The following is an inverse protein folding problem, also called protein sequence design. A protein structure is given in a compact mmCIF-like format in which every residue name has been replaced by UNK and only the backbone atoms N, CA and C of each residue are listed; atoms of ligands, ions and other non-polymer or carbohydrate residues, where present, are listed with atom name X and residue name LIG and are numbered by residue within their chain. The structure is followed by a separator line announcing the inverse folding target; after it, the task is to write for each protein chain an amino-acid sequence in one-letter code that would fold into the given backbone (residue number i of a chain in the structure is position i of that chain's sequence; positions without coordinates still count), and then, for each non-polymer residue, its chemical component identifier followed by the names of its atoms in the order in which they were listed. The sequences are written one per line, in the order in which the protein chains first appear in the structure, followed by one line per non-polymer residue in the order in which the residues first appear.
data_IF_662863816148
#
_entry.id   IF_662863816148
#
_cell.length_a   1.000
_cell.length_b   1.000
_cell.length_c   1.000
_cell.angle_alpha   90.00
_cell.angle_beta   90.00
_cell.angle_gamma   90.00
#
_symmetry.space_group_name_H-M   'P 1'
#
loop_
_entity.id
_entity.type
_entity.pdbx_description
1 polymer ?
#
# COMPACT_ATOMS: atom_id res chain seq x y z
N UNK A 1 1.15 -17.53 -38.65
CA UNK A 1 0.77 -17.33 -37.22
C UNK A 1 2.09 -15.92 -37.06
N UNK A 2 1.90 -15.24 -37.06
CA UNK A 2 3.02 -14.02 -36.78
C UNK A 2 3.88 -14.11 -35.28
N UNK A 3 5.06 -14.76 -35.55
CA UNK A 3 6.03 -14.75 -34.33
C UNK A 3 6.18 -13.39 -33.92
N UNK A 4 6.29 -12.53 -34.58
CA UNK A 4 6.39 -11.10 -33.94
C UNK A 4 5.05 -10.67 -33.51
N UNK A 5 4.00 -10.69 -33.42
CA UNK A 5 3.26 -10.39 -32.16
C UNK A 5 3.21 -11.01 -31.02
N UNK A 6 4.00 -11.52 -30.73
CA UNK A 6 3.93 -12.48 -29.51
C UNK A 6 5.36 -11.89 -28.81
N UNK A 7 6.17 -11.29 -29.30
CA UNK A 7 7.33 -11.09 -28.54
C UNK A 7 7.38 -9.28 -28.13
N UNK A 8 5.61 -8.63 -28.48
CA UNK A 8 5.56 -7.26 -28.01
C UNK A 8 4.94 -7.92 -26.63
N UNK A 9 3.95 -8.81 -26.33
CA UNK A 9 3.11 -9.37 -25.17
C UNK A 9 4.53 -9.72 -24.03
N UNK A 10 5.81 -10.44 -24.39
CA UNK A 10 6.93 -11.18 -23.49
C UNK A 10 6.99 -10.02 -22.44
N UNK A 11 7.14 -8.68 -22.93
CA UNK A 11 7.55 -7.50 -21.39
C UNK A 11 6.57 -7.40 -20.85
N UNK A 12 5.44 -7.26 -21.25
CA UNK A 12 3.92 -7.01 -20.41
C UNK A 12 3.52 -8.36 -20.16
N UNK A 13 3.74 -9.92 -20.16
CA UNK A 13 3.51 -10.37 -19.48
C UNK A 13 4.60 -10.88 -18.63
N UNK A 14 5.92 -10.09 -18.73
CA UNK A 14 7.31 -10.29 -17.20
C UNK A 14 6.60 -9.15 -16.26
N UNK A 15 6.31 -7.96 -16.97
CA UNK A 15 6.03 -7.00 -15.70
C UNK A 15 4.51 -7.82 -14.98
N UNK A 16 4.07 -8.53 -15.25
CA UNK A 16 2.64 -8.95 -15.06
C UNK A 16 2.82 -10.04 -14.06
N UNK A 17 3.80 -10.99 -14.58
CA UNK A 17 3.97 -12.28 -13.71
C UNK A 17 5.02 -11.93 -12.72
N UNK A 18 6.00 -10.67 -12.71
CA UNK A 18 7.07 -9.93 -11.39
C UNK A 18 6.40 -9.25 -10.71
N UNK A 19 4.82 -8.81 -11.44
CA UNK A 19 4.10 -8.43 -10.09
C UNK A 19 3.27 -8.94 -8.82
N UNK A 20 3.13 -10.48 -9.93
CA UNK A 20 2.13 -11.00 -9.35
C UNK A 20 2.47 -12.48 -7.94
N UNK A 21 3.97 -12.23 -7.92
CA UNK A 21 4.52 -13.15 -6.92
C UNK A 21 4.34 -12.34 -5.65
N UNK A 22 2.97 -12.66 -4.65
CA UNK A 22 2.97 -12.26 -3.51
C UNK A 22 3.94 -12.74 -2.49
N UNK A 23 5.06 -11.82 -2.43
CA UNK A 23 6.25 -12.49 -1.07
C UNK A 23 5.68 -12.17 0.02
N UNK A 24 5.24 -13.13 1.00
CA UNK A 24 4.72 -12.39 2.03
C UNK A 24 5.61 -12.77 3.27
N UNK A 25 6.39 -11.24 3.61
CA UNK A 25 7.40 -11.18 5.12
C UNK A 25 6.94 -11.42 6.25
N UNK A 26 7.97 -11.79 6.37
CA UNK A 26 7.43 -13.01 8.13
C UNK A 26 8.64 -12.65 8.80
N UNK A 27 7.69 -11.92 10.43
CA UNK A 27 9.01 -12.06 11.44
C UNK A 27 8.04 -12.86 12.57
N UNK A 28 9.37 -13.10 13.79
CA UNK A 28 9.58 -13.99 14.80
C UNK A 28 9.30 -13.79 16.54
N UNK A 29 8.79 -13.19 17.27
CA UNK A 29 9.04 -13.01 18.06
C UNK A 29 8.72 -14.13 19.13
N UNK A 30 9.86 -14.16 20.49
CA UNK A 30 9.68 -15.34 20.99
C UNK A 30 9.18 -14.92 22.29
N UNK A 31 8.27 -15.12 23.11
CA UNK A 31 7.64 -14.96 24.60
C UNK A 31 7.64 -15.76 25.48
N UNK A 32 8.30 -15.88 26.68
CA UNK A 32 8.46 -16.61 27.76
C UNK A 32 6.65 -16.72 28.18
N UNK A 33 6.36 -17.83 28.50
CA UNK A 33 4.69 -18.41 28.32
C UNK A 33 4.31 -19.42 28.11
N UNK A 34 3.53 -20.17 28.00
CA UNK A 34 2.67 -21.04 27.50
C UNK A 34 2.11 -20.44 26.16
N UNK A 35 1.31 -21.48 25.00
CA UNK A 35 0.48 -20.50 24.00
C UNK A 35 -0.94 -19.86 24.28
N UNK A 36 -1.29 -20.74 25.37
CA UNK A 36 -2.68 -20.35 25.91
C UNK A 36 -2.63 -19.14 26.55
N UNK A 37 -1.76 -18.83 27.54
CA UNK A 37 -1.49 -17.38 27.81
C UNK A 37 -1.21 -16.32 27.16
N UNK A 38 -0.22 -16.27 25.93
CA UNK A 38 0.03 -15.78 24.97
C UNK A 38 -0.77 -15.25 24.05
N UNK A 39 -2.28 -16.69 24.27
CA UNK A 39 -3.49 -16.27 22.86
C UNK A 39 -3.88 -15.16 23.82
N UNK A 40 -4.29 -15.29 25.09
CA UNK A 40 -5.19 -14.45 25.95
C UNK A 40 -4.47 -12.67 25.55
N UNK A 41 -3.24 -12.55 25.94
CA UNK A 41 -2.43 -11.29 25.70
C UNK A 41 -2.70 -10.90 24.46
N UNK A 42 -2.38 -12.01 23.20
CA UNK A 42 -2.68 -11.27 21.71
C UNK A 42 -4.19 -10.95 21.75
N UNK A 43 -5.42 -11.88 21.71
CA UNK A 43 -6.52 -11.07 22.16
C UNK A 43 -7.03 -9.84 22.46
N UNK A 44 -6.06 -9.94 23.59
CA UNK A 44 -6.48 -8.24 24.14
C UNK A 44 -6.11 -7.37 23.46
N UNK A 45 -4.39 -7.32 23.39
CA UNK A 45 -3.81 -6.27 22.15
C UNK A 45 -4.67 -6.20 21.12
N UNK A 46 -5.08 -7.42 20.64
CA UNK A 46 -5.72 -7.09 18.85
C UNK A 46 -6.91 -6.66 19.30
N UNK A 47 -8.14 -6.99 20.33
CA UNK A 47 -9.19 -6.08 20.48
C UNK A 47 -8.73 -4.30 20.93
N UNK A 48 -7.86 -4.75 21.68
CA UNK A 48 -7.58 -2.95 21.88
C UNK A 48 -7.29 -2.12 20.77
N UNK A 49 -6.52 -2.97 19.35
CA UNK A 49 -6.26 -2.22 18.52
C UNK A 49 -7.55 -2.05 17.24
N UNK A 50 -7.73 -3.83 17.00
CA UNK A 50 -8.53 -3.73 15.88
C UNK A 50 -9.58 -4.89 16.12
N UNK A 51 -10.58 -5.47 17.18
CA UNK A 51 -11.64 -6.52 17.34
C UNK A 51 -12.07 -7.13 15.85
N UNK A 52 -11.67 -6.64 15.02
CA UNK A 52 -12.02 -7.15 13.49
C UNK A 52 -11.04 -7.81 12.98
N UNK A 53 -10.69 -9.15 13.55
CA UNK A 53 -10.08 -10.39 12.99
C UNK A 53 -11.03 -11.55 13.43
N UNK A 54 -10.60 -12.83 12.84
CA UNK A 54 -11.11 -13.80 12.79
C UNK A 54 -9.79 -15.11 12.80
N UNK A 55 -10.75 -16.02 14.17
CA UNK A 55 -9.40 -17.11 14.08
C UNK A 55 -9.56 -18.12 13.12
N UNK A 56 -8.69 -18.65 12.38
CA UNK A 56 -8.69 -20.15 11.68
C UNK A 56 -8.23 -21.02 12.35
N UNK A 57 -9.22 -22.10 12.41
CA UNK A 57 -8.98 -23.82 12.64
C UNK A 57 -7.56 -24.05 11.67
N UNK A 58 -7.53 -23.80 10.67
CA UNK A 58 -6.29 -24.20 9.79
C UNK A 58 -5.21 -23.57 9.88
N UNK A 59 -4.16 -24.14 10.98
CA UNK A 59 -2.83 -23.19 11.65
C UNK A 59 -1.41 -23.79 11.13
N UNK A 60 -1.49 -24.07 9.93
CA UNK A 60 0.00 -24.12 9.19
C UNK A 60 0.77 -25.20 9.99
N UNK A 61 0.34 -26.06 10.81
CA UNK A 61 1.09 -26.05 12.12
C UNK A 61 1.54 -25.55 13.46
N UNK A 62 0.43 -24.92 13.27
CA UNK A 62 0.65 -23.57 15.01
C UNK A 62 -0.72 -24.25 15.79
N UNK A 63 -0.46 -23.38 17.15
CA UNK A 63 -1.85 -24.10 18.02
C UNK A 63 -2.92 -23.03 17.58
N UNK A 64 -2.47 -21.29 17.30
CA UNK A 64 -3.75 -20.61 16.60
C UNK A 64 -3.19 -19.71 15.43
N UNK A 65 -4.33 -19.34 14.86
CA UNK A 65 -4.00 -18.18 13.82
C UNK A 65 -5.11 -17.10 13.63
N UNK A 66 -4.73 -16.00 13.70
CA UNK A 66 -5.78 -14.85 13.45
C UNK A 66 -5.55 -14.44 12.31
N UNK A 67 -6.22 -13.56 11.18
CA UNK A 67 -6.22 -12.70 10.23
C UNK A 67 -6.94 -11.76 10.17
N UNK A 68 -6.18 -11.08 9.46
CA UNK A 68 -7.75 -9.57 9.12
C UNK A 68 -8.85 -9.83 8.39
N UNK A 69 -9.53 -9.32 8.55
CA UNK A 69 -11.38 -9.09 7.71
C UNK A 69 -10.99 -8.10 6.28
N UNK A 70 -11.79 -8.03 5.76
CA UNK A 70 -11.96 -7.37 4.64
C UNK A 70 -12.20 -5.41 4.67
N UNK A 71 -11.75 -4.98 5.87
CA UNK A 71 -11.96 -3.65 6.45
C UNK A 71 -10.54 -3.66 6.92
N UNK A 72 -10.34 -4.33 7.71
CA UNK A 72 -9.15 -3.74 8.20
C UNK A 72 -7.89 -3.08 7.56
N UNK A 73 -7.07 -1.98 8.00
CA UNK A 73 -6.59 -1.53 7.02
C UNK A 73 -5.09 -2.13 7.38
N UNK A 74 -4.72 -3.41 8.21
CA UNK A 74 -3.93 -3.94 8.48
C UNK A 74 -3.73 -5.65 7.60
N UNK A 75 -2.74 -6.08 6.76
CA UNK A 75 -2.75 -7.30 6.23
C UNK A 75 -2.08 -7.85 6.99
N UNK A 76 -2.56 -9.46 7.94
CA UNK A 76 -1.81 -9.98 8.56
C UNK A 76 -2.10 -11.08 8.90
N UNK A 77 -1.38 -12.27 8.96
CA UNK A 77 -1.53 -13.31 9.46
C UNK A 77 -0.73 -13.69 10.68
N UNK A 78 -1.33 -14.03 12.21
CA UNK A 78 -0.29 -13.65 13.15
C UNK A 78 -0.48 -15.47 13.66
N UNK A 79 0.33 -16.41 14.07
CA UNK A 79 0.12 -17.58 14.45
C UNK A 79 1.02 -17.56 15.85
N UNK A 80 0.45 -18.52 16.86
CA UNK A 80 1.08 -18.79 17.87
C UNK A 80 1.26 -20.18 18.00
N UNK A 81 2.37 -20.54 18.47
CA UNK A 81 3.26 -22.28 18.74
C UNK A 81 4.01 -21.80 19.62
N UNK A 82 4.85 -23.51 20.02
CA UNK A 82 5.61 -23.64 20.78
C UNK A 82 6.58 -23.49 19.99
N UNK A 83 8.21 -23.02 20.67
CA UNK A 83 9.31 -22.65 19.99
C UNK A 83 9.88 -24.29 19.84
N UNK A 84 9.81 -25.42 21.21
CA UNK A 84 9.99 -26.47 21.17
C UNK A 84 9.10 -27.68 21.78
N UNK A 85 8.76 -29.01 21.52
CA UNK A 85 8.06 -29.70 22.35
C UNK A 85 8.12 -29.66 23.90
N UNK A 86 9.83 -29.30 24.55
CA UNK A 86 10.10 -29.21 25.69
C UNK A 86 10.53 -27.91 26.10
N UNK A 87 10.07 -26.60 25.40
CA UNK A 87 9.84 -25.72 25.66
C UNK A 87 8.98 -25.01 26.28
N UNK A 88 9.06 -23.77 27.46
CA UNK A 88 7.92 -23.11 27.93
C UNK A 88 7.53 -22.20 27.70
N UNK A 89 8.45 -21.96 26.21
CA UNK A 89 8.19 -20.58 25.17
C UNK A 89 7.59 -20.90 24.37
N UNK A 90 7.25 -19.76 24.13
CA UNK A 90 5.95 -20.27 22.98
C UNK A 90 6.60 -18.47 21.54
N UNK A 91 6.50 -19.16 20.73
CA UNK A 91 6.44 -18.34 18.94
C UNK A 91 5.40 -18.00 18.74
N UNK A 92 5.50 -16.56 18.52
CA UNK A 92 4.69 -15.65 17.85
C UNK A 92 4.89 -15.35 16.50
N UNK A 93 4.78 -15.81 15.20
CA UNK A 93 4.79 -15.69 13.94
C UNK A 93 4.51 -14.86 13.04
N UNK A 94 4.42 -13.87 12.23
CA UNK A 94 3.90 -12.72 11.98
C UNK A 94 4.16 -12.92 10.55
N UNK A 95 3.01 -12.70 9.77
CA UNK A 95 3.00 -12.99 8.47
C UNK A 95 2.63 -11.65 7.61
N UNK A 96 3.04 -10.90 7.10
CA UNK A 96 2.44 -9.74 5.95
C UNK A 96 2.49 -9.91 4.41
N UNK A 97 1.71 -9.57 3.61
CA UNK A 97 1.57 -9.19 2.34
C UNK A 97 2.31 -7.78 2.20
N UNK A 98 2.08 -6.98 3.07
CA UNK A 98 2.62 -5.29 2.55
C UNK A 98 4.23 -5.63 3.82
N UNK A 99 4.79 -5.43 2.85
CA UNK A 99 6.27 -5.60 3.76
C UNK A 99 6.36 -4.23 4.72
N UNK A 100 7.10 -4.60 6.08
CA UNK A 100 7.05 -3.63 7.14
C UNK A 100 5.84 -3.53 7.93
N UNK A 101 5.14 -3.87 7.38
CA UNK A 101 3.70 -4.26 8.37
C UNK A 101 4.12 -5.38 9.63
N UNK A 102 4.51 -6.91 9.02
CA UNK A 102 5.48 -7.30 10.04
C UNK A 102 6.24 -7.35 11.48
N UNK A 103 7.17 -6.06 10.27
CA UNK A 103 8.12 -5.24 11.70
C UNK A 103 7.42 -4.45 12.48
N UNK A 104 6.47 -3.45 12.24
CA UNK A 104 5.65 -2.98 12.84
C UNK A 104 4.64 -3.97 13.77
N UNK A 105 4.03 -4.93 13.33
CA UNK A 105 3.57 -5.65 14.51
C UNK A 105 4.49 -6.61 15.49
N UNK A 106 5.91 -6.85 15.16
CA UNK A 106 6.80 -7.16 15.44
C UNK A 106 7.13 -6.24 16.68
N UNK A 107 7.16 -4.70 16.73
CA UNK A 107 8.06 -3.60 17.55
C UNK A 107 6.40 -3.61 18.28
N UNK A 108 5.26 -3.64 17.85
CA UNK A 108 4.18 -3.12 18.86
C UNK A 108 4.25 -4.58 20.11
N UNK A 109 4.41 -6.11 19.52
CA UNK A 109 4.76 -6.99 20.51
C UNK A 109 5.06 -6.93 21.33
N UNK A 110 6.79 -6.61 21.12
CA UNK A 110 7.99 -6.16 21.73
C UNK A 110 7.57 -5.39 22.98
N UNK A 111 7.28 -4.03 22.61
CA UNK A 111 6.56 -3.11 24.23
C UNK A 111 5.95 -3.66 24.50
N UNK A 112 4.41 -4.23 24.30
CA UNK A 112 3.06 -4.34 24.99
C UNK A 112 3.59 -6.13 25.79
N UNK A 113 3.83 -6.88 24.74
CA UNK A 113 4.47 -8.27 25.54
C UNK A 113 5.43 -8.45 26.47
N UNK A 114 6.69 -7.68 26.08
CA UNK A 114 7.65 -7.86 26.09
C UNK A 114 7.94 -6.54 26.98
N UNK A 115 7.18 -5.70 27.23
CA UNK A 115 7.78 -4.47 27.79
C UNK A 115 8.93 -3.58 27.31
N UNK A 116 9.86 -4.01 26.77
CA UNK A 116 10.82 -3.21 25.74
C UNK A 116 10.63 -2.03 25.32
N UNK A 117 11.67 -1.35 26.07
CA UNK A 117 11.53 0.29 25.62
C UNK A 117 11.17 0.18 23.92
N UNK A 118 10.57 1.94 23.76
CA UNK A 118 11.12 2.02 22.10
C UNK A 118 12.45 1.94 21.96
N UNK A 119 12.92 1.77 20.73
CA UNK A 119 14.18 1.78 20.09
C UNK A 119 14.78 3.05 19.91
N UNK A 120 16.11 3.25 20.08
CA UNK A 120 16.58 5.27 20.00
C UNK A 120 15.92 5.97 18.74
N UNK A 121 15.55 5.18 17.84
CA UNK A 121 15.42 5.52 16.66
C UNK A 121 14.11 5.89 16.95
N UNK A 122 13.40 5.94 17.16
CA UNK A 122 11.93 5.89 17.32
C UNK A 122 11.22 6.99 16.99
N UNK A 123 10.41 7.37 16.54
CA UNK A 123 9.41 8.83 16.06
C UNK A 123 8.25 8.69 16.64
N UNK A 124 7.81 9.59 17.41
CA UNK A 124 6.82 9.87 17.87
C UNK A 124 5.86 9.96 16.47
N UNK A 125 4.69 8.88 16.15
CA UNK A 125 3.62 8.82 15.14
C UNK A 125 2.83 10.36 14.99
N UNK A 126 3.01 11.35 14.45
CA UNK A 126 1.76 12.31 14.21
C UNK A 126 0.50 11.74 13.48
N UNK A 127 -0.96 12.06 14.25
CA UNK A 127 -2.13 12.13 13.21
C UNK A 127 -1.84 12.78 12.01
N UNK A 128 -2.30 11.56 10.96
CA UNK A 128 -2.62 12.10 9.17
C UNK A 128 -3.97 12.73 8.95
N UNK A 129 -4.17 13.43 7.86
CA UNK A 129 -5.70 13.70 8.22
C UNK A 129 -6.35 13.87 6.30
N UNK A 130 -6.87 12.51 6.83
CA UNK A 130 -7.30 12.45 5.17
C UNK A 130 -7.78 13.23 4.26
N UNK A 131 -8.18 14.63 4.54
CA UNK A 131 -8.54 15.99 3.42
C UNK A 131 -6.86 16.46 2.53
N UNK A 132 -5.71 15.87 3.31
CA UNK A 132 -4.34 16.76 3.35
C UNK A 132 -4.00 15.43 1.86
N UNK A 133 -4.55 14.08 2.57
CA UNK A 133 -3.99 12.85 1.66
C UNK A 133 -4.59 13.16 -0.08
N UNK A 134 -5.90 13.35 0.34
CA UNK A 134 -6.74 13.01 -0.49
C UNK A 134 -6.88 14.39 -1.67
N UNK A 135 -6.42 15.78 -1.01
CA UNK A 135 -6.48 17.01 -1.95
C UNK A 135 -5.02 16.71 -2.50
N UNK A 136 -3.69 16.11 -1.90
CA UNK A 136 -2.85 15.96 -2.93
C UNK A 136 -2.51 14.72 -3.66
N UNK A 137 -4.00 13.47 -3.85
CA UNK A 137 -4.21 12.84 -4.55
C UNK A 137 -5.13 13.36 -6.20
N UNK A 138 -5.86 14.62 -5.35
CA UNK A 138 -6.30 15.44 -6.65
C UNK A 138 -4.94 16.29 -7.70
N UNK A 139 -3.72 16.43 -7.16
CA UNK A 139 -2.81 17.10 -7.79
C UNK A 139 -2.15 16.25 -8.52
N UNK A 140 -1.42 15.39 -7.55
CA UNK A 140 -1.01 13.99 -7.84
C UNK A 140 -0.82 12.64 -7.58
N UNK A 141 -0.87 11.79 -7.50
CA UNK A 141 -0.86 10.01 -6.92
C UNK A 141 -0.12 10.20 -5.88
N UNK A 142 1.57 10.62 -6.28
CA UNK A 142 2.54 10.55 -6.22
C UNK A 142 2.83 11.36 -4.65
N UNK A 143 1.99 12.67 -4.71
CA UNK A 143 2.31 13.77 -3.65
C UNK A 143 1.50 13.21 -2.62
N UNK A 144 0.51 12.66 -2.67
CA UNK A 144 -0.54 11.36 -1.07
C UNK A 144 0.56 10.56 -0.67
N UNK A 145 1.10 9.55 -1.96
CA UNK A 145 1.99 8.48 -2.21
C UNK A 145 3.14 9.22 -0.56
N UNK A 146 3.51 9.86 -0.71
CA UNK A 146 4.79 11.01 -0.23
C UNK A 146 4.07 11.45 1.30
N UNK A 147 3.13 11.97 1.24
CA UNK A 147 2.53 12.13 2.42
C UNK A 147 2.34 11.26 3.46
N UNK A 148 1.53 10.21 2.88
CA UNK A 148 1.16 8.57 3.74
C UNK A 148 2.44 7.98 3.98
N UNK A 149 3.56 7.89 3.26
CA UNK A 149 4.44 7.64 3.73
C UNK A 149 5.75 8.37 4.57
N UNK A 150 5.68 8.92 4.79
CA UNK A 150 6.33 10.13 5.36
C UNK A 150 5.85 9.93 7.16
N UNK A 151 7.02 9.80 7.63
CA UNK A 151 6.63 8.85 8.99
C UNK A 151 6.01 7.81 9.24
N UNK A 152 5.90 7.11 8.60
CA UNK A 152 5.18 6.47 8.94
C UNK A 152 5.34 4.48 9.08
N UNK A 153 5.19 3.61 10.15
CA UNK A 153 5.60 2.40 9.90
C UNK A 153 5.10 1.88 9.06
N UNK A 154 4.27 1.76 7.66
CA UNK A 154 3.29 1.12 7.36
C UNK A 154 4.16 0.91 5.99
N UNK A 155 5.29 1.68 5.73
CA UNK A 155 6.14 2.12 4.46
C UNK A 155 6.92 2.05 4.75
N UNK A 156 7.91 1.10 4.05
CA UNK A 156 9.10 1.20 3.44
C UNK A 156 9.86 2.21 2.94
N UNK A 157 10.68 3.15 2.70
CA UNK A 157 11.29 3.31 1.74
C UNK A 157 11.82 2.85 0.00
N UNK A 158 11.68 1.20 -0.07
CA UNK A 158 11.24 0.71 -1.16
C UNK A 158 9.27 0.75 -1.59
N UNK A 159 8.99 0.59 -0.33
CA UNK A 159 7.66 0.75 -1.25
C UNK A 159 6.80 2.07 -1.23
N UNK A 160 7.93 3.22 -0.47
CA UNK A 160 7.04 4.43 -1.11
C UNK A 160 7.82 4.57 -2.64
N UNK A 161 8.94 4.71 -3.26
CA UNK A 161 9.54 4.09 -4.43
C UNK A 161 8.62 3.68 -5.49
N UNK A 162 8.50 2.63 -5.14
CA UNK A 162 7.48 1.57 -6.11
C UNK A 162 6.28 1.63 -5.76
N UNK A 163 5.44 2.29 -4.57
CA UNK A 163 4.02 2.68 -5.22
C UNK A 163 4.21 3.90 -5.96
N UNK A 164 5.24 5.06 -5.65
CA UNK A 164 5.03 6.79 -6.88
C UNK A 164 5.55 5.97 -8.39
N UNK A 165 6.39 4.99 -8.42
CA UNK A 165 7.07 4.85 -9.79
C UNK A 165 5.26 4.00 -10.41
N UNK A 166 4.61 3.10 -9.61
CA UNK A 166 3.70 2.47 -10.33
C UNK A 166 2.44 3.33 -10.64
N UNK A 167 2.33 4.87 -9.66
CA UNK A 167 1.44 5.47 -9.61
C UNK A 167 1.67 6.59 -10.73
N UNK A 168 2.87 6.88 -10.72
CA UNK A 168 3.93 7.76 -11.91
C UNK A 168 3.74 7.15 -13.27
N UNK A 169 3.92 5.93 -13.55
CA UNK A 169 3.57 5.01 -14.91
C UNK A 169 2.24 5.02 -15.24
N UNK A 170 1.19 4.77 -14.17
CA UNK A 170 -0.25 4.67 -14.65
C UNK A 170 -0.56 5.75 -15.04
N UNK A 171 -0.09 7.20 -14.58
CA UNK A 171 -0.69 8.44 -14.88
C UNK A 171 -0.11 8.86 -15.93
N UNK A 172 1.08 8.41 -16.23
CA UNK A 172 2.09 8.61 -17.72
C UNK A 172 1.24 7.55 -18.96
N UNK A 173 0.80 6.42 -18.92
CA UNK A 173 0.39 5.79 -19.55
C UNK A 173 -1.25 6.26 -20.01
N UNK A 174 -2.03 5.97 -18.98
CA UNK A 174 -3.52 6.65 -19.15
C UNK A 174 -3.89 8.05 -19.23
N UNK A 175 -3.03 8.99 -18.51
CA UNK A 175 -3.51 10.42 -18.68
C UNK A 175 -2.51 10.67 -20.21
N UNK A 176 -1.27 10.11 -20.08
CA UNK A 176 -0.53 10.98 -21.21
C UNK A 176 -0.77 10.66 -22.28
N UNK A 177 -1.04 9.08 -22.55
CA UNK A 177 -1.92 8.74 -23.85
C UNK A 177 -3.17 9.06 -24.74
N UNK A 178 -4.20 9.19 -22.95
CA UNK A 178 -5.36 10.07 -23.18
C UNK A 178 -5.34 11.67 -23.98
N UNK A 179 -3.99 11.98 -23.34
CA UNK A 179 -3.80 13.25 -23.77
C UNK A 179 -3.08 13.28 -25.27
N UNK A 180 -2.17 12.17 -25.32
CA UNK A 180 -1.48 11.95 -26.64
C UNK A 180 -2.60 11.84 -28.19
N UNK A 181 -3.17 10.98 -27.57
CA UNK A 181 -4.48 10.63 -28.26
C UNK A 181 -5.52 11.68 -28.66
N UNK A 182 -5.88 12.53 -27.78
CA UNK A 182 -6.55 13.66 -28.11
C UNK A 182 -5.94 14.80 -28.83
N UNK A 183 -4.84 14.68 -28.72
CA UNK A 183 -3.49 15.97 -29.52
C UNK A 183 -3.20 15.28 -30.79
N UNK A 184 -3.34 14.27 -31.44
CA UNK A 184 -3.03 13.59 -32.51
C UNK A 184 -4.32 13.84 -33.46
N UNK A 185 -5.75 14.04 -32.83
CA UNK A 185 -6.93 14.28 -33.46
C UNK A 185 -7.27 15.87 -33.53
N UNK A 186 -6.17 16.66 -33.01
CA UNK A 186 -6.69 17.98 -33.02
C UNK A 186 -5.72 18.08 -35.13
N UNK A 187 -6.91 19.67 -35.12
CA UNK A 187 -6.92 19.82 -36.59
C UNK A 187 -5.25 20.27 -36.68
N UNK A 188 -4.53 19.73 -37.68
CA UNK A 188 -2.97 20.10 -37.96
C UNK A 188 -3.58 21.41 -38.87
N UNK A 189 -2.97 22.59 -38.51
CA UNK A 189 -3.32 23.78 -39.52
C UNK A 189 -2.32 23.59 -40.52
N UNK A 190 -2.66 23.82 -41.77
CA UNK A 190 -1.99 23.75 -42.97
C UNK A 190 -0.67 25.02 -43.73
N UNK A 191 0.12 25.10 -44.48
CA UNK A 191 0.74 25.95 -44.37
C UNK A 191 0.01 27.78 -44.56
N UNK A 192 -0.73 27.57 -45.27
CA UNK A 192 -1.90 28.40 -45.97
C UNK A 192 -2.57 29.14 -44.32
N UNK A 193 -3.49 28.49 -44.08
CA UNK A 193 -4.00 28.80 -42.61
C UNK A 193 -2.72 29.59 -41.41
N UNK A 194 -1.75 29.08 -41.47
CA UNK A 194 -0.47 30.00 -41.08
C UNK A 194 -0.17 31.17 -41.49
N UNK A 195 -0.43 31.15 -43.24
CA UNK A 195 0.02 32.51 -43.34
C UNK A 195 -1.36 33.72 -43.70
N UNK A 196 -2.31 32.99 -43.00
CA UNK A 196 -3.36 33.74 -43.04
C UNK A 196 -3.79 33.95 -41.43
N UNK A 197 -2.85 33.92 -40.32
CA UNK A 197 -2.69 34.30 -39.42
C UNK A 197 -4.21 33.36 -38.18
N UNK A 198 -4.89 32.44 -39.04
CA UNK A 198 -6.38 31.90 -38.35
C UNK A 198 -5.92 31.19 -36.83
N UNK A 199 -6.75 31.32 -35.88
CA UNK A 199 -6.64 30.40 -34.47
C UNK A 199 -5.79 29.44 -35.04
N UNK A 200 -4.99 29.12 -34.48
CA UNK A 200 -4.60 27.17 -34.28
C UNK A 200 -5.77 26.39 -34.07
N UNK A 201 -4.89 25.41 -33.90
CA UNK A 201 -5.88 23.88 -33.46
C UNK A 201 -6.22 24.37 -32.00
N UNK A 202 -7.25 24.38 -31.55
CA UNK A 202 -8.05 24.27 -29.98
C UNK A 202 -7.16 23.55 -29.46
N UNK A 203 -7.23 23.82 -28.11
CA UNK A 203 -6.28 23.50 -27.12
C UNK A 203 -7.18 21.90 -26.54
N UNK A 204 -5.88 21.25 -26.68
CA UNK A 204 -6.92 19.63 -26.43
C UNK A 204 -7.55 20.10 -25.17
N UNK A 205 -7.92 20.34 -24.40
CA UNK A 205 -8.76 20.75 -22.84
C UNK A 205 -10.20 20.98 -23.85
N UNK A 206 -10.49 21.58 -24.97
CA UNK A 206 -11.69 22.34 -25.49
C UNK A 206 -12.05 21.24 -26.74
N UNK A 207 -10.74 20.38 -26.93
CA UNK A 207 -11.57 19.24 -27.63
C UNK A 207 -12.84 18.12 -27.25
N UNK A 208 -14.00 17.48 -28.07
CA UNK A 208 -14.43 16.44 -27.81
C UNK A 208 -13.86 15.10 -26.90
N UNK A 209 -12.79 15.04 -27.71
CA UNK A 209 -11.91 13.91 -27.19
C UNK A 209 -11.17 13.91 -25.57
N UNK A 210 -11.36 15.55 -24.76
CA UNK A 210 -10.75 15.84 -23.68
C UNK A 210 -11.44 15.05 -22.81
N UNK A 211 -12.86 14.53 -23.06
CA UNK A 211 -12.99 13.43 -21.23
C UNK A 211 -12.34 12.81 -21.37
N UNK A 212 -11.92 11.92 -22.05
CA UNK A 212 -11.12 10.74 -22.02
C UNK A 212 -10.05 11.00 -21.33
N UNK A 213 -9.20 11.81 -21.39
CA UNK A 213 -7.88 12.74 -20.36
C UNK A 213 -8.53 13.01 -18.96
N UNK A 214 -10.32 13.69 -19.03
CA UNK A 214 -10.73 13.54 -17.36
C UNK A 214 -11.19 12.34 -16.98
N UNK A 215 -11.82 11.21 -17.57
CA UNK A 215 -11.41 9.66 -16.90
C UNK A 215 -10.55 9.34 -16.91
N UNK A 216 -9.74 9.49 -17.62
CA UNK A 216 -8.07 8.92 -17.19
C UNK A 216 -7.92 9.39 -15.37
N UNK A 217 -7.69 10.58 -15.55
CA UNK A 217 -7.61 11.48 -14.48
C UNK A 217 -8.46 10.68 -13.51
N UNK A 218 -9.79 10.86 -13.65
CA UNK A 218 -10.76 9.91 -12.80
C UNK A 218 -10.35 8.66 -12.21
N UNK A 219 -10.17 7.94 -12.77
CA UNK A 219 -9.43 6.79 -12.80
C UNK A 219 -8.33 6.52 -12.11
N UNK A 220 -7.54 7.29 -12.02
CA UNK A 220 -6.02 7.29 -11.59
C UNK A 220 -6.01 7.77 -10.23
N UNK A 221 -7.02 8.73 -10.10
CA UNK A 221 -7.49 9.64 -8.95
C UNK A 221 -7.96 8.61 -8.08
N UNK A 222 -9.12 7.98 -8.55
CA UNK A 222 -10.19 7.06 -7.63
C UNK A 222 -9.77 5.63 -7.06
N UNK A 223 -8.49 4.95 -7.96
CA UNK A 223 -8.18 4.09 -7.28
C UNK A 223 -6.86 4.53 -6.01
N UNK A 224 -6.24 5.84 -6.31
CA UNK A 224 -5.37 5.92 -5.23
C UNK A 224 -5.99 6.34 -4.00
N UNK A 225 -7.02 6.72 -4.08
CA UNK A 225 -8.22 7.81 -3.10
C UNK A 225 -8.72 6.38 -2.45
N UNK A 226 -8.82 5.29 -2.58
CA UNK A 226 -9.61 4.22 -1.50
C UNK A 226 -7.84 3.63 -0.86
N UNK A 227 -6.66 3.75 -1.63
CA UNK A 227 -5.38 3.92 -0.84
C UNK A 227 -5.16 4.97 -0.14
N UNK A 228 -5.28 5.79 -0.12
CA UNK A 228 -5.24 7.06 0.79
C UNK A 228 -5.87 6.82 1.79
N UNK A 229 -6.87 7.10 2.13
CA UNK A 229 -7.97 6.51 2.88
C UNK A 229 -7.39 5.02 3.89
N UNK A 230 -6.95 3.98 3.50
CA UNK A 230 -6.26 2.97 4.00
C UNK A 230 -5.11 3.42 4.65
N UNK A 231 -4.20 3.60 3.85
CA UNK A 231 -2.67 4.31 4.53
C UNK A 231 -3.35 5.42 5.46
N UNK A 232 -4.42 5.87 5.92
CA UNK A 232 -4.25 7.37 6.54
C UNK A 232 -5.18 6.64 8.09
N UNK A 233 -5.83 5.68 7.66
CA UNK A 233 -6.58 5.24 8.49
C UNK A 233 -5.44 4.46 9.95
N UNK A 234 -5.12 3.18 9.11
CA UNK A 234 -4.28 2.23 9.40
C UNK A 234 -3.05 3.32 10.36
N UNK A 235 -2.33 4.32 9.69
CA UNK A 235 -1.91 5.12 10.19
C UNK A 235 -1.96 5.84 11.31
N UNK A 236 -3.45 6.44 11.51
CA UNK A 236 -3.96 7.21 12.60
C UNK A 236 -4.36 6.03 13.48
N UNK A 237 -4.14 4.60 13.41
CA UNK A 237 -4.53 3.74 14.21
C UNK A 237 -3.83 3.39 15.40
N UNK A 238 -2.32 2.93 14.14
CA UNK A 238 -1.07 2.69 15.21
C UNK A 238 -0.59 4.13 16.22
N UNK A 239 -1.16 5.30 15.11
CA UNK A 239 -0.29 6.86 16.54
C UNK A 239 -1.46 6.57 17.48
N UNK A 240 -2.76 6.09 17.69
CA UNK A 240 -4.00 6.34 18.75
C UNK A 240 -2.93 5.63 19.85
N UNK A 241 -2.86 4.53 19.80
CA UNK A 241 -1.32 3.90 21.19
C UNK A 241 -0.57 4.62 21.42
N UNK A 242 -0.10 5.65 20.65
CA UNK A 242 1.29 6.32 20.86
C UNK A 242 2.36 5.58 20.91
N UNK A 243 2.38 4.47 19.88
CA UNK A 243 3.53 3.93 19.46
C UNK A 243 4.37 4.65 18.49
N UNK A 244 5.52 4.09 18.94
CA UNK A 244 6.75 5.16 18.06
C UNK A 244 7.76 3.95 17.40
N UNK A 245 7.96 3.96 15.89
CA UNK A 245 7.90 3.40 15.19
C UNK A 245 8.89 3.83 13.66
N UNK A 246 9.92 3.23 13.40
CA UNK A 246 10.56 3.65 12.13
C UNK A 246 11.50 2.53 11.62
N UNK A 247 11.32 2.68 9.95
CA UNK A 247 11.89 1.38 9.46
C UNK A 247 13.36 1.88 8.37
#
# INVERSE_FOLDING_TARGET
MNLTKIYRFIPIAFIYLSLSFSLKAAETVEISGSPDDLNLKLVALLNQLDPNYYSDDKTKGFVYRYKHTWKNPYDFDIYIGKVGKNSPDSVLRIESTKVGQERMWKQIFEQELLRNPPKEDAVALSKKYNIISQGLNLISPIASVGYNSWKSPLYTSRDTLLSSAIYFLADLVLVGGAYYYAQEKLPNKNIWENMMNEKGPGNVWNSPDSIGIFAALAITRGIRAFDAWEDTSAHNKTAQYSWTFRF
#
